data_IF_434732582606
#
_entry.id   IF_434732582606
#
_cell.length_a   1.000
_cell.length_b   1.000
_cell.length_c   1.000
_cell.angle_alpha   90.00
_cell.angle_beta   90.00
_cell.angle_gamma   90.00
#
_symmetry.space_group_name_H-M   'P 1'
#
loop_
_entity.id
_entity.type
_entity.pdbx_description
1 polymer ?
#
# COMPACT_ATOMS: atom_id res chain seq x y z
N UNK A 1 -8.09 -12.31 3.90
CA UNK A 1 -8.61 -11.54 4.15
C UNK A 1 -7.79 -11.09 5.77
N UNK A 2 -6.38 -12.16 5.77
CA UNK A 2 -5.17 -11.54 7.33
C UNK A 2 -4.85 -10.70 7.15
N UNK A 3 -3.62 -10.54 5.92
CA UNK A 3 -2.79 -9.43 5.60
C UNK A 3 -3.22 -8.39 6.14
N UNK A 4 -4.58 -7.68 5.01
CA UNK A 4 -4.75 -6.19 5.25
C UNK A 4 -5.23 -5.99 6.87
N UNK A 5 -5.90 -6.68 7.58
CA UNK A 5 -6.31 -6.49 8.94
C UNK A 5 -5.25 -6.54 9.80
N UNK A 6 -4.00 -7.06 9.58
CA UNK A 6 -2.72 -6.80 10.01
C UNK A 6 -2.25 -5.44 9.89
N UNK A 7 -2.11 -4.88 8.78
CA UNK A 7 -1.28 -3.62 8.08
C UNK A 7 -2.03 -2.82 8.55
N UNK A 8 -3.61 -2.59 9.02
CA UNK A 8 -4.26 -1.70 9.02
C UNK A 8 -3.82 -1.47 10.61
N UNK A 9 -4.07 -2.59 11.57
CA UNK A 9 -3.52 -2.90 12.77
C UNK A 9 -2.28 -2.21 13.43
N UNK A 10 -1.17 -2.55 12.37
CA UNK A 10 0.30 -1.82 12.56
C UNK A 10 -0.12 -0.10 12.68
N UNK A 11 -0.41 0.47 11.61
CA UNK A 11 -1.22 1.95 11.80
C UNK A 11 -1.65 2.40 12.72
N UNK A 12 -2.52 1.63 13.25
CA UNK A 12 -3.53 2.06 14.46
C UNK A 12 -2.81 1.90 15.39
N UNK A 13 -1.57 0.60 15.33
CA UNK A 13 -0.32 0.31 16.75
C UNK A 13 0.08 1.55 16.60
N UNK A 14 0.14 2.78 15.69
CA UNK A 14 1.68 3.70 15.78
C UNK A 14 2.58 3.62 15.73
N UNK A 15 2.71 2.12 14.81
CA UNK A 15 4.13 1.50 14.45
C UNK A 15 3.99 1.49 12.68
N UNK A 16 3.78 2.90 12.22
CA UNK A 16 4.09 3.05 10.72
C UNK A 16 5.55 2.47 10.27
N UNK A 17 6.29 2.18 11.08
CA UNK A 17 7.84 1.52 10.11
C UNK A 17 7.78 0.00 9.78
N UNK A 18 6.82 -0.55 11.02
CA UNK A 18 6.60 -2.18 10.67
C UNK A 18 5.24 -2.35 9.60
N UNK A 19 4.31 -1.20 9.58
CA UNK A 19 3.14 -1.18 8.25
C UNK A 19 4.29 -1.64 7.10
N UNK A 20 4.91 -0.53 6.82
CA UNK A 20 5.90 0.14 5.58
C UNK A 20 6.51 -1.05 5.36
N UNK A 21 7.39 -1.92 6.06
CA UNK A 21 7.64 -3.24 5.96
C UNK A 21 6.94 -4.40 5.25
N UNK A 22 6.01 -4.48 6.06
CA UNK A 22 4.70 -5.40 5.52
C UNK A 22 4.68 -4.54 4.54
N UNK A 23 4.24 -3.92 3.88
CA UNK A 23 3.43 -3.22 2.35
C UNK A 23 4.81 -3.53 1.69
N UNK A 24 5.87 -3.44 1.80
CA UNK A 24 7.41 -3.53 0.92
C UNK A 24 7.18 -4.92 1.00
N UNK A 25 7.03 -5.97 1.30
CA UNK A 25 7.24 -7.35 0.99
C UNK A 25 5.63 -7.42 0.14
N UNK A 26 5.10 -6.99 0.59
CA UNK A 26 3.66 -7.30 -0.23
C UNK A 26 3.61 -6.52 -1.30
N UNK A 27 4.05 -5.44 -1.79
CA UNK A 27 5.07 -4.98 -3.28
C UNK A 27 5.91 -5.32 -3.64
N UNK A 28 7.00 -6.27 -3.14
CA UNK A 28 7.83 -7.08 -3.94
C UNK A 28 7.21 -8.31 -4.14
N UNK A 29 5.88 -8.90 -3.33
CA UNK A 29 5.65 -10.23 -4.17
C UNK A 29 4.33 -9.83 -5.07
N UNK A 30 4.10 -8.83 -4.85
CA UNK A 30 2.87 -8.28 -5.63
C UNK A 30 2.67 -6.97 -6.17
N UNK A 31 3.46 -6.70 -6.70
CA UNK A 31 4.21 -5.47 -7.74
C UNK A 31 2.54 -4.52 -7.80
N UNK A 32 1.92 -4.66 -8.13
CA UNK A 32 0.32 -4.96 -8.87
C UNK A 32 -0.75 -4.01 -7.39
N UNK A 33 -0.30 -4.73 -6.19
CA UNK A 33 -1.45 -4.59 -5.64
C UNK A 33 -1.45 -3.20 -4.90
N UNK A 34 -2.35 -2.65 -5.33
CA UNK A 34 -2.94 -1.29 -5.28
C UNK A 34 -3.36 -0.99 -3.40
N UNK A 35 -3.67 -2.11 -3.01
CA UNK A 35 -4.08 -2.14 -1.33
C UNK A 35 -2.22 -1.78 -0.58
N UNK A 36 -1.66 -2.44 -1.05
CA UNK A 36 -0.60 -2.52 -0.10
C UNK A 36 0.26 -0.98 -0.45
N UNK A 37 0.21 -0.66 -1.54
CA UNK A 37 0.92 1.00 -2.18
C UNK A 37 -0.23 2.07 -0.87
N UNK A 38 -1.49 2.13 -1.02
CA UNK A 38 -2.22 2.78 -0.54
C UNK A 38 -1.87 3.14 1.26
N UNK A 39 -1.71 1.27 1.67
CA UNK A 39 -1.39 1.35 3.14
C UNK A 39 0.05 2.23 3.70
N UNK A 40 1.07 2.21 2.25
CA UNK A 40 2.75 2.55 2.50
C UNK A 40 2.59 3.64 2.53
N UNK A 41 1.83 4.32 1.65
CA UNK A 41 1.03 5.69 1.40
C UNK A 41 1.02 6.61 2.62
N UNK A 42 -0.09 5.58 3.52
CA UNK A 42 -0.68 6.12 4.43
C UNK A 42 0.31 5.90 5.91
N UNK A 43 1.64 5.35 5.89
CA UNK A 43 2.27 5.02 7.00
C UNK A 43 3.24 6.36 6.81
N UNK A 44 3.63 6.44 5.49
CA UNK A 44 4.50 7.66 5.04
C UNK A 44 3.73 8.96 5.85
N UNK A 45 2.75 9.08 5.29
CA UNK A 45 1.72 9.92 5.74
C UNK A 45 2.07 10.50 7.71
N UNK A 46 1.64 9.60 8.04
CA UNK A 46 1.84 9.51 9.47
C UNK A 46 3.31 9.54 10.53
N UNK A 47 4.29 8.94 9.41
CA UNK A 47 6.01 9.36 9.95
C UNK A 47 6.13 11.05 9.53
N UNK A 48 5.49 11.82 8.47
CA UNK A 48 5.64 13.28 8.16
C UNK A 48 6.72 12.76 7.04
N UNK A 49 7.06 11.63 6.70
CA UNK A 49 7.01 11.87 5.36
C UNK A 49 6.86 11.82 3.75
N UNK A 50 6.38 13.39 3.82
CA UNK A 50 5.05 13.70 2.86
C UNK A 50 5.57 13.78 1.15
N UNK A 51 6.83 13.86 1.18
CA UNK A 51 7.34 13.62 -0.47
C UNK A 51 7.62 11.99 -0.72
N UNK A 52 7.92 11.51 0.18
CA UNK A 52 7.69 9.86 -0.04
C UNK A 52 6.32 9.17 -0.35
N UNK A 53 5.43 9.68 0.80
CA UNK A 53 4.08 9.45 1.19
C UNK A 53 3.57 9.68 -0.75
N UNK A 54 3.76 11.62 -1.22
CA UNK A 54 3.55 11.08 -2.66
C UNK A 54 3.93 10.32 -3.73
N UNK A 55 5.07 10.42 -3.65
CA UNK A 55 5.69 9.33 -4.80
C UNK A 55 4.99 7.63 -4.83
N UNK A 56 4.80 7.66 -3.50
CA UNK A 56 3.64 5.84 -3.51
C UNK A 56 2.69 6.03 -3.80
N UNK A 57 2.03 7.69 -3.43
CA UNK A 57 0.67 7.61 -4.08
C UNK A 57 0.13 7.62 -5.16
N UNK A 58 1.58 8.36 -6.22
CA UNK A 58 1.27 8.17 -7.48
C UNK A 58 1.49 6.81 -7.77
N UNK A 59 2.17 5.81 -7.56
CA UNK A 59 2.58 4.53 -7.93
C UNK A 59 1.57 3.73 -8.01
N UNK A 60 0.66 3.55 -6.70
CA UNK A 60 -0.80 3.49 -6.04
C UNK A 60 -1.57 4.00 -7.31
N UNK A 61 -2.23 5.03 -7.99
CA UNK A 61 -2.41 5.54 -8.97
C UNK A 61 -2.24 4.69 -10.17
N UNK A 62 -1.39 4.50 -10.55
CA UNK A 62 -0.73 3.66 -11.90
C UNK A 62 -1.51 2.34 -11.41
N UNK A 63 -0.66 1.47 -10.85
CA UNK A 63 -1.30 -0.01 -10.52
C UNK A 63 -2.54 0.50 -10.18
N UNK A 64 -3.35 1.08 -9.80
CA UNK A 64 -4.88 0.99 -9.28
C UNK A 64 -5.51 0.79 -11.45
N UNK A 65 -5.23 1.86 -11.79
CA UNK A 65 -5.82 1.91 -12.86
C UNK A 65 -5.18 0.82 -14.00
N UNK A 66 -4.13 -0.19 -13.44
CA UNK A 66 -3.57 -1.69 -14.27
C UNK A 66 -4.44 -2.39 -13.84
N UNK A 67 -4.32 -2.60 -12.53
CA UNK A 67 -5.76 -3.56 -11.60
C UNK A 67 -6.95 -3.23 -11.66
N UNK A 68 -7.33 -2.00 -11.84
CA UNK A 68 -9.11 -1.82 -12.31
C UNK A 68 -9.61 -2.43 -13.58
N UNK A 69 -8.66 -1.95 -14.76
CA UNK A 69 -8.46 -2.86 -16.08
C UNK A 69 -8.16 -4.32 -15.97
N UNK A 70 -6.96 -5.25 -14.91
CA UNK A 70 -7.11 -6.31 -14.93
C UNK A 70 -8.30 -7.24 -14.05
N UNK A 71 -9.11 -6.40 -13.34
CA UNK A 71 -9.85 -7.19 -12.72
C UNK A 71 -11.31 -7.40 -13.74
N UNK A 72 -11.59 -6.13 -14.55
CA UNK A 72 -12.61 -6.12 -15.32
C UNK A 72 -12.82 -7.37 -16.09
N UNK A 73 -11.67 -8.02 -16.67
CA UNK A 73 -11.03 -9.18 -17.73
C UNK A 73 -11.60 -10.36 -17.07
N UNK A 74 -11.68 -10.81 -15.79
CA UNK A 74 -11.56 -11.78 -15.26
C UNK A 74 -13.35 -12.10 -15.00
N UNK A 75 -14.08 -12.93 -16.36
CA UNK A 75 -15.06 -13.63 -16.31
C UNK A 75 -15.46 -14.76 -17.33
#
# INVERSE_FOLDING_TARGET
MVRQTLEAVLLQANRPAQAEQAYLENVAEYPENGWSLYGLAQSLWAEGKTQEAQQVQTQFEQAWRDADASITTSR
#
